data_IF_342018635623
#
_entry.id   IF_342018635623
#
_cell.length_a   1.000
_cell.length_b   1.000
_cell.length_c   1.000
_cell.angle_alpha   90.00
_cell.angle_beta   90.00
_cell.angle_gamma   90.00
#
_symmetry.space_group_name_H-M   'P 1'
#
loop_
_entity.id
_entity.type
_entity.pdbx_description
1 polymer ?
#
# COMPACT_ATOMS: atom_id res chain seq x y z
N UNK A 1 27.18 -6.41 -17.14
CA UNK A 1 25.90 -5.56 -16.17
C UNK A 1 25.37 -6.53 -16.11
N UNK A 2 25.18 -6.57 -14.49
CA UNK A 2 24.32 -7.35 -13.69
C UNK A 2 23.31 -6.16 -13.39
N UNK A 3 21.83 -6.34 -14.10
CA UNK A 3 21.05 -6.08 -13.81
C UNK A 3 20.83 -6.54 -12.58
N UNK A 4 20.64 -6.12 -11.07
CA UNK A 4 20.11 -6.38 -9.59
C UNK A 4 18.47 -5.79 -9.79
N UNK A 5 17.87 -7.14 -9.84
CA UNK A 5 16.67 -7.10 -9.62
C UNK A 5 16.04 -6.52 -7.85
N UNK A 6 15.31 -5.28 -7.99
CA UNK A 6 15.23 -4.87 -6.92
C UNK A 6 14.00 -6.21 -5.80
N UNK A 7 14.80 -7.08 -4.96
CA UNK A 7 13.76 -7.64 -4.38
C UNK A 7 12.63 -7.16 -3.65
N UNK A 8 11.70 -7.37 -3.89
CA UNK A 8 10.67 -6.96 -3.56
C UNK A 8 10.24 -7.71 -2.15
N UNK A 9 10.07 -6.98 -1.32
CA UNK A 9 9.77 -8.04 0.04
C UNK A 9 8.02 -7.61 0.38
N UNK A 10 7.50 -9.06 0.43
CA UNK A 10 6.45 -9.48 0.19
C UNK A 10 5.83 -9.55 1.52
N UNK A 11 5.48 -8.14 2.44
CA UNK A 11 4.73 -8.66 3.75
C UNK A 11 3.87 -9.09 3.96
N UNK A 12 3.89 -10.69 4.11
CA UNK A 12 2.84 -11.25 4.32
C UNK A 12 2.64 -11.75 5.81
N UNK A 13 1.42 -11.08 6.27
CA UNK A 13 1.22 -11.87 7.96
C UNK A 13 0.79 -13.14 7.77
N UNK A 14 0.74 -14.52 8.16
CA UNK A 14 0.39 -15.35 8.26
C UNK A 14 0.02 -16.10 9.73
N UNK A 15 -0.81 -16.25 10.22
CA UNK A 15 -0.99 -17.01 11.51
C UNK A 15 -2.07 -18.44 11.49
N UNK A 16 -1.47 -19.60 11.18
CA UNK A 16 -2.22 -20.55 11.00
C UNK A 16 -2.01 -21.46 12.61
N UNK A 17 -3.12 -21.51 12.93
CA UNK A 17 -4.17 -22.85 13.97
C UNK A 17 -4.20 -23.52 13.70
N UNK A 18 -3.62 -24.80 14.28
CA UNK A 18 -3.53 -26.01 14.06
C UNK A 18 -3.59 -26.73 15.72
N UNK A 19 -4.81 -27.48 16.28
CA UNK A 19 -5.07 -28.11 17.60
C UNK A 19 -3.89 -29.67 17.89
N UNK A 20 -3.10 -29.19 18.85
CA UNK A 20 -2.61 -30.54 19.33
C UNK A 20 -2.07 -30.41 20.97
N UNK A 21 -2.61 -30.41 22.14
CA UNK A 21 -2.49 -30.66 23.69
C UNK A 21 -0.69 -29.84 23.99
N UNK A 22 -0.26 -29.34 23.45
CA UNK A 22 1.06 -28.79 24.51
C UNK A 22 0.88 -27.25 25.12
N UNK A 23 0.64 -27.13 26.06
CA UNK A 23 0.99 -25.82 26.59
C UNK A 23 1.56 -25.01 25.75
N UNK A 24 1.34 -24.01 25.26
CA UNK A 24 1.96 -22.72 24.26
C UNK A 24 3.13 -22.48 25.33
N UNK A 25 4.28 -22.31 24.87
CA UNK A 25 5.57 -21.51 25.77
C UNK A 25 5.78 -20.30 25.07
N UNK A 26 5.73 -19.41 26.42
CA UNK A 26 6.13 -17.89 25.40
C UNK A 26 7.62 -18.09 25.24
N UNK A 27 7.71 -16.90 24.07
CA UNK A 27 9.10 -17.06 23.64
C UNK A 27 10.62 -17.29 24.84
N UNK A 28 11.41 -18.18 24.57
CA UNK A 28 12.16 -18.31 24.94
C UNK A 28 13.28 -16.95 25.47
N UNK A 29 12.86 -16.89 26.66
CA UNK A 29 14.06 -15.78 26.97
C UNK A 29 15.01 -16.01 27.94
N UNK A 30 16.23 -15.56 27.95
CA UNK A 30 17.05 -15.92 29.49
C UNK A 30 17.65 -14.72 30.11
N UNK A 31 18.57 -14.71 30.58
CA UNK A 31 19.42 -13.47 31.76
C UNK A 31 20.33 -12.41 30.66
N UNK A 32 20.40 -12.91 29.72
CA UNK A 32 20.96 -11.53 28.47
C UNK A 32 20.39 -10.89 28.26
N UNK A 33 18.74 -11.12 28.19
CA UNK A 33 18.14 -10.12 27.79
C UNK A 33 17.64 -8.97 28.57
N UNK A 34 18.03 -7.80 28.17
CA UNK A 34 17.35 -6.52 28.69
C UNK A 34 16.07 -6.43 28.07
N UNK A 35 15.25 -5.28 29.50
CA UNK A 35 13.81 -4.94 29.62
C UNK A 35 13.90 -3.93 29.46
N UNK A 36 13.16 -3.00 28.63
CA UNK A 36 12.71 -1.18 28.98
C UNK A 36 11.33 -1.39 28.99
N UNK A 37 10.74 -0.90 30.50
CA UNK A 37 9.36 -1.29 30.53
C UNK A 37 8.53 -0.26 30.81
N UNK A 38 7.57 0.01 30.00
CA UNK A 38 6.26 1.57 29.93
C UNK A 38 5.45 0.61 30.34
N UNK A 39 4.06 1.74 30.62
CA UNK A 39 3.53 1.29 31.35
C UNK A 39 2.24 -0.03 31.29
N UNK A 40 1.89 -0.16 29.73
CA UNK A 40 1.25 -1.25 28.95
C UNK A 40 2.22 -2.29 28.11
N UNK A 41 3.80 -1.88 27.72
CA UNK A 41 4.46 -2.24 27.10
C UNK A 41 6.11 -2.46 27.85
N UNK A 42 6.39 -3.62 27.40
CA UNK A 42 8.03 -4.50 27.27
C UNK A 42 8.31 -4.65 26.16
N UNK A 43 9.64 -3.64 26.20
CA UNK A 43 10.63 -4.63 25.13
C UNK A 43 11.65 -4.85 25.60
N UNK A 44 12.10 -5.95 25.16
CA UNK A 44 13.04 -6.98 25.28
C UNK A 44 13.80 -6.85 23.97
N UNK A 45 15.47 -6.64 24.50
CA UNK A 45 16.42 -6.33 23.86
C UNK A 45 17.75 -7.42 24.38
N UNK A 46 18.32 -7.45 23.16
CA UNK A 46 19.84 -7.54 23.47
C UNK A 46 21.15 -6.57 22.89
N UNK A 47 22.13 -7.08 23.14
CA UNK A 47 23.49 -6.18 22.75
C UNK A 47 23.01 -4.84 22.76
N UNK A 48 23.38 -4.06 21.76
CA UNK A 48 23.62 -2.59 21.72
C UNK A 48 22.16 -1.78 21.13
N UNK A 49 21.32 -2.53 20.81
CA UNK A 49 19.82 -2.10 20.79
C UNK A 49 19.17 -1.17 21.51
N UNK A 50 19.50 -0.51 22.64
CA UNK A 50 19.29 0.17 23.80
C UNK A 50 18.23 1.49 22.83
N UNK A 51 19.47 2.19 22.16
CA UNK A 51 18.37 2.88 21.52
C UNK A 51 17.35 2.68 20.27
N UNK A 52 17.02 1.58 20.08
CA UNK A 52 16.28 0.89 19.17
C UNK A 52 14.81 0.73 20.25
N UNK A 53 15.19 0.02 21.18
CA UNK A 53 14.55 -0.05 21.98
C UNK A 53 13.34 0.42 23.09
N UNK A 54 14.43 1.74 22.92
CA UNK A 54 13.51 3.17 23.45
C UNK A 54 12.60 3.65 22.35
N UNK A 55 13.13 3.95 20.99
CA UNK A 55 12.32 4.19 19.95
C UNK A 55 10.66 3.20 20.17
N UNK A 56 11.29 1.69 20.19
CA UNK A 56 10.13 0.63 19.55
C UNK A 56 9.30 1.32 20.67
N UNK A 57 9.62 1.06 22.00
CA UNK A 57 8.89 1.42 23.41
C UNK A 57 7.96 2.80 22.92
N UNK A 58 8.51 3.70 22.94
CA UNK A 58 7.67 5.27 22.42
C UNK A 58 6.49 5.19 21.07
N UNK A 59 7.54 4.42 19.93
CA UNK A 59 6.11 4.29 19.13
C UNK A 59 5.32 2.98 19.07
N UNK A 60 5.52 2.07 19.60
CA UNK A 60 4.63 0.56 19.86
C UNK A 60 3.29 1.49 20.90
N UNK A 61 3.82 2.59 22.07
CA UNK A 61 3.13 2.68 22.88
C UNK A 61 2.11 4.08 22.23
N UNK A 62 2.86 4.87 21.68
CA UNK A 62 1.82 5.83 20.35
C UNK A 62 1.02 4.80 19.67
N UNK A 63 1.55 3.89 18.83
CA UNK A 63 0.58 3.33 17.60
C UNK A 63 -0.70 2.67 18.34
N UNK A 64 -0.12 1.67 19.56
CA UNK A 64 -1.22 1.12 20.43
C UNK A 64 -2.45 2.13 20.68
N UNK A 65 -1.82 3.12 21.04
CA UNK A 65 -3.32 3.92 21.81
C UNK A 65 -3.97 4.48 20.49
N UNK A 66 -3.28 4.71 18.85
CA UNK A 66 -3.72 5.43 18.13
C UNK A 66 -4.86 4.21 17.26
N UNK A 67 -4.24 3.17 16.96
CA UNK A 67 -5.20 1.71 16.49
C UNK A 67 -6.59 1.70 18.12
N UNK A 68 -5.96 1.48 18.99
CA UNK A 68 -7.63 1.38 19.87
C UNK A 68 -8.18 2.20 19.69
N UNK A 69 -7.78 3.53 19.95
CA UNK A 69 -8.91 4.37 19.66
C UNK A 69 -9.51 4.85 18.04
N UNK A 70 -8.95 4.26 16.96
CA UNK A 70 -9.35 4.40 15.82
C UNK A 70 -10.54 2.96 15.57
N UNK A 71 -10.11 2.27 16.28
CA UNK A 71 -10.78 0.95 15.89
C UNK A 71 -12.57 0.91 17.44
N UNK A 72 -11.91 1.51 17.92
CA UNK A 72 -12.74 1.56 19.29
C UNK A 72 -12.90 0.16 20.37
N UNK A 73 -11.25 -0.18 20.35
CA UNK A 73 -10.81 -1.46 21.11
C UNK A 73 -10.09 -1.33 22.18
N UNK A 74 -10.34 -1.96 23.67
CA UNK A 74 -9.88 -1.88 24.97
C UNK A 74 -8.26 -2.14 24.42
N UNK A 75 -7.30 -1.55 25.36
CA UNK A 75 -6.09 -1.71 26.08
C UNK A 75 -6.15 -2.62 26.89
N UNK A 76 -5.66 -3.83 26.75
CA UNK A 76 -5.63 -4.57 27.90
C UNK A 76 -4.50 -4.97 28.59
N UNK A 77 -3.40 -5.05 27.81
CA UNK A 77 -1.86 -5.41 28.43
C UNK A 77 -1.65 -6.70 29.13
N UNK A 78 -0.32 -6.58 30.31
CA UNK A 78 0.78 -5.92 29.44
C UNK A 78 1.09 -6.91 27.83
N UNK A 79 1.61 -6.10 27.50
CA UNK A 79 2.15 -6.60 26.36
C UNK A 79 3.70 -6.58 26.37
N UNK A 80 4.28 -7.34 25.19
CA UNK A 80 5.58 -7.73 25.24
C UNK A 80 6.17 -7.44 23.60
N UNK A 81 6.95 -6.74 23.24
CA UNK A 81 8.11 -6.79 22.27
C UNK A 81 9.33 -6.94 22.42
N UNK A 82 9.36 -8.40 22.05
CA UNK A 82 11.36 -8.76 21.47
C UNK A 82 11.57 -8.47 19.84
N UNK A 83 12.92 -7.63 20.75
CA UNK A 83 13.58 -7.00 19.36
C UNK A 83 14.78 -8.23 18.88
N UNK A 84 14.75 -9.16 17.61
CA UNK A 84 15.65 -9.73 17.18
C UNK A 84 16.91 -8.95 16.07
N UNK A 85 18.22 -9.47 16.95
CA UNK A 85 19.25 -9.06 16.09
C UNK A 85 19.39 -10.30 14.79
N UNK A 86 18.71 -10.76 14.38
CA UNK A 86 19.13 -11.69 13.39
C UNK A 86 17.64 -12.62 12.79
N UNK A 87 17.86 -13.33 11.66
CA UNK A 87 17.01 -13.84 11.19
C UNK A 87 16.87 -15.70 12.21
N UNK A 88 17.92 -15.66 12.17
CA UNK A 88 18.32 -16.95 13.31
C UNK A 88 17.80 -16.68 14.71
N UNK A 89 17.65 -15.41 15.40
CA UNK A 89 17.50 -14.99 16.79
C UNK A 89 15.72 -15.14 16.89
N UNK A 90 15.34 -14.46 15.28
CA UNK A 90 13.67 -14.32 14.70
C UNK A 90 13.24 -15.51 15.15
N UNK A 91 14.11 -16.45 14.50
CA UNK A 91 12.87 -17.28 14.42
C UNK A 91 13.30 -18.64 15.60
N UNK A 92 13.91 -18.34 16.58
CA UNK A 92 14.61 -18.87 17.83
C UNK A 92 13.08 -18.70 18.60
N UNK A 93 12.89 -17.19 18.67
CA UNK A 93 11.74 -16.71 19.70
C UNK A 93 10.77 -16.74 19.19
N UNK A 94 10.49 -18.23 18.34
CA UNK A 94 9.10 -18.16 17.85
C UNK A 94 8.46 -19.59 19.00
N UNK A 95 7.39 -19.36 19.26
CA UNK A 95 6.93 -20.59 19.90
C UNK A 95 6.92 -21.48 19.32
N UNK A 96 6.97 -23.05 19.67
CA UNK A 96 7.74 -24.40 19.23
C UNK A 96 6.38 -24.62 18.49
N UNK A 97 5.36 -24.48 18.22
CA UNK A 97 4.19 -24.77 17.90
C UNK A 97 3.88 -24.23 16.76
N UNK A 98 4.55 -22.89 15.99
CA UNK A 98 4.64 -22.28 15.22
C UNK A 98 5.57 -21.75 14.21
N UNK A 99 6.24 -22.41 13.50
CA UNK A 99 6.91 -22.32 11.85
C UNK A 99 6.14 -21.13 11.20
N UNK A 100 7.13 -19.73 11.30
CA UNK A 100 6.54 -18.69 10.35
C UNK A 100 7.43 -19.48 8.83
N UNK A 101 6.89 -18.69 7.80
CA UNK A 101 7.38 -18.38 7.09
C UNK A 101 8.73 -17.76 6.51
N UNK A 102 9.77 -18.43 5.96
CA UNK A 102 11.14 -17.53 5.87
C UNK A 102 11.02 -16.25 5.68
N UNK A 103 10.17 -15.51 5.10
CA UNK A 103 10.22 -14.29 4.83
C UNK A 103 9.53 -13.18 5.89
N UNK A 104 8.97 -13.41 6.82
CA UNK A 104 8.43 -12.58 7.88
C UNK A 104 9.59 -11.98 8.29
N UNK A 105 9.45 -10.59 8.58
CA UNK A 105 10.00 -9.93 9.14
C UNK A 105 9.55 -9.66 10.75
N UNK A 106 8.48 -9.18 10.84
CA UNK A 106 8.22 -9.38 12.40
C UNK A 106 6.94 -10.60 12.52
N UNK A 107 7.00 -10.78 13.93
CA UNK A 107 5.00 -11.52 13.96
C UNK A 107 4.39 -10.89 14.90
N UNK A 108 3.17 -10.81 15.45
CA UNK A 108 2.35 -10.78 16.32
C UNK A 108 1.34 -12.47 17.01
N UNK A 109 1.52 -12.73 18.10
CA UNK A 109 0.90 -13.90 18.91
C UNK A 109 -0.24 -13.34 19.99
N UNK A 110 -1.16 -12.79 19.44
CA UNK A 110 -2.15 -11.83 20.61
C UNK A 110 -2.36 -13.11 21.62
N UNK A 111 -2.98 -14.10 21.25
CA UNK A 111 -2.92 -14.98 22.55
C UNK A 111 -1.89 -14.58 23.92
N UNK A 112 0.02 -14.51 23.41
CA UNK A 112 0.34 -13.71 24.32
C UNK A 112 0.71 -12.63 24.44
N UNK A 113 0.06 -11.90 24.09
CA UNK A 113 0.28 -10.73 24.03
C UNK A 113 1.45 -10.35 23.39
N UNK A 114 2.26 -11.04 22.71
CA UNK A 114 3.82 -10.89 21.98
C UNK A 114 3.84 -10.20 20.81
N UNK A 115 5.04 -9.39 20.63
CA UNK A 115 5.31 -9.63 19.26
C UNK A 115 6.45 -9.36 18.93
N UNK A 116 7.46 -10.23 17.94
CA UNK A 116 8.34 -10.35 17.85
C UNK A 116 8.74 -9.83 16.33
N UNK A 117 10.00 -8.69 16.69
CA UNK A 117 10.82 -7.44 15.46
C UNK A 117 12.25 -7.82 14.99
N UNK A 118 12.25 -7.83 13.66
CA UNK A 118 13.68 -8.30 13.61
C UNK A 118 14.69 -6.68 13.23
N UNK A 119 15.62 -6.44 13.95
CA UNK A 119 16.36 -5.15 14.07
C UNK A 119 15.90 -4.80 12.29
N UNK A 120 16.39 -2.89 12.06
CA UNK A 120 16.23 -2.58 10.68
C UNK A 120 17.32 -2.98 9.99
N UNK A 121 18.79 -3.37 10.37
CA UNK A 121 19.51 -4.22 9.66
C UNK A 121 19.75 -5.24 9.54
N UNK A 122 18.66 -6.49 10.23
CA UNK A 122 18.20 -7.73 9.71
C UNK A 122 17.35 -7.88 9.00
N UNK A 123 16.48 -6.82 8.55
CA UNK A 123 15.34 -6.69 7.88
C UNK A 123 15.87 -6.50 6.34
N UNK A 124 17.69 -5.67 5.98
CA UNK A 124 17.94 -5.23 5.00
C UNK A 124 17.35 -4.12 3.99
N UNK A 125 17.14 -4.19 3.13
CA UNK A 125 16.11 -3.15 2.43
C UNK A 125 14.95 -2.87 2.70
N UNK A 126 13.94 -3.92 3.36
CA UNK A 126 13.08 -3.23 4.19
C UNK A 126 13.12 -2.86 5.61
N UNK A 127 14.59 -2.67 6.10
CA UNK A 127 14.87 -1.92 7.35
C UNK A 127 14.20 -0.57 7.27
N UNK A 128 13.84 0.08 5.75
CA UNK A 128 13.06 1.48 5.70
C UNK A 128 11.79 1.53 5.83
N UNK A 129 11.05 0.30 6.14
CA UNK A 129 9.19 -0.02 6.50
C UNK A 129 9.15 -0.20 8.10
N UNK A 130 10.61 -0.44 8.90
CA UNK A 130 10.26 -0.61 10.44
C UNK A 130 9.31 -0.07 10.80
N UNK A 131 8.93 1.02 10.71
CA UNK A 131 7.71 1.69 11.80
C UNK A 131 6.59 1.34 11.11
N UNK A 132 6.32 1.03 10.08
CA UNK A 132 4.91 0.62 9.05
C UNK A 132 4.78 -0.86 9.62
N UNK A 133 5.76 -1.90 9.40
CA UNK A 133 5.72 -2.93 9.89
C UNK A 133 5.70 -3.14 11.79
N UNK A 134 5.74 -2.54 12.62
CA UNK A 134 5.81 -2.09 13.78
C UNK A 134 4.30 -1.95 14.37
N UNK A 135 3.68 -0.79 13.07
CA UNK A 135 2.11 -0.26 13.33
C UNK A 135 1.30 -1.41 12.90
N UNK A 136 1.37 -2.16 11.61
CA UNK A 136 1.04 -3.51 11.17
C UNK A 136 1.00 -4.60 12.68
N UNK A 137 2.00 -4.58 13.32
CA UNK A 137 1.78 -5.94 14.22
C UNK A 137 0.87 -5.73 15.43
N UNK A 138 1.20 -4.10 15.66
CA UNK A 138 0.28 -3.70 16.39
C UNK A 138 -1.33 -3.81 16.37
N UNK A 139 -1.69 -3.67 14.93
CA UNK A 139 -3.27 -3.73 14.76
C UNK A 139 -3.42 -5.31 14.81
N UNK A 140 -2.57 -6.50 14.71
CA UNK A 140 -2.72 -7.67 15.12
C UNK A 140 -3.36 -8.07 16.24
N UNK A 141 -2.01 -7.03 17.27
CA UNK A 141 -2.20 -7.33 18.48
C UNK A 141 -3.48 -7.02 19.12
N UNK A 142 -3.99 -5.84 18.78
CA UNK A 142 -5.24 -4.94 19.55
C UNK A 142 -6.21 -6.27 18.64
N UNK A 143 -6.56 -6.79 17.46
CA UNK A 143 -7.46 -7.32 17.04
C UNK A 143 -7.48 -8.57 17.58
N UNK A 144 -6.67 -9.11 17.83
CA UNK A 144 -6.35 -10.08 18.15
C UNK A 144 -6.58 -10.84 19.94
N UNK A 145 -6.26 -9.53 20.45
CA UNK A 145 -6.75 -9.09 21.82
C UNK A 145 -8.43 -9.75 22.17
N UNK A 146 -9.28 -8.62 21.21
CA UNK A 146 -10.21 -8.72 21.13
C UNK A 146 -11.32 -9.81 20.89
N UNK A 147 -10.35 -10.87 19.81
CA UNK A 147 -10.34 -11.82 18.90
C UNK A 147 -10.29 -13.03 20.49
N UNK A 148 -9.67 -13.03 21.11
CA UNK A 148 -9.78 -13.68 22.38
C UNK A 148 -10.58 -13.79 23.47
N UNK A 149 -10.90 -11.87 23.63
CA UNK A 149 -11.69 -11.77 24.49
C UNK A 149 -12.97 -12.23 24.68
N UNK A 150 -13.41 -11.50 23.31
CA UNK A 150 -14.73 -12.35 22.86
C UNK A 150 -14.97 -14.03 22.30
N UNK A 151 -13.81 -14.50 22.23
CA UNK A 151 -14.09 -16.12 21.88
C UNK A 151 -14.67 -15.87 20.33
N UNK A 152 -14.26 -15.12 19.40
CA UNK A 152 -14.62 -14.96 18.03
C UNK A 152 -13.04 -14.67 17.66
N UNK A 153 -13.13 -15.07 15.72
CA UNK A 153 -12.20 -15.22 14.92
C UNK A 153 -12.87 -13.72 13.49
N UNK A 154 -12.08 -12.90 13.81
CA UNK A 154 -12.01 -11.96 12.23
C UNK A 154 -11.83 -12.77 10.97
N UNK A 155 -12.59 -12.42 10.19
CA UNK A 155 -11.89 -13.20 8.89
C UNK A 155 -10.34 -12.35 8.56
N UNK A 156 -9.57 -13.26 7.75
CA UNK A 156 -8.59 -12.89 7.50
C UNK A 156 -8.02 -11.70 7.00
N UNK A 157 -9.31 -11.40 5.72
CA UNK A 157 -9.15 -10.20 4.91
C UNK A 157 -9.42 -9.04 5.66
N UNK A 158 -10.05 -9.34 6.67
CA UNK A 158 -10.44 -7.44 7.54
C UNK A 158 -9.26 -7.46 8.44
N UNK A 159 -8.48 -8.65 8.92
CA UNK A 159 -7.28 -8.53 10.03
C UNK A 159 -6.23 -8.02 9.10
N UNK A 160 -6.05 -8.86 8.47
CA UNK A 160 -4.94 -7.96 7.17
C UNK A 160 -5.36 -6.68 6.96
N UNK A 161 -6.67 -6.35 6.00
CA UNK A 161 -7.38 -5.35 5.27
C UNK A 161 -6.73 -3.82 6.16
N UNK A 162 -7.12 -4.52 7.72
CA UNK A 162 -6.92 -2.96 8.80
C UNK A 162 -5.85 -3.00 8.68
N UNK A 163 -4.85 -3.90 9.42
CA UNK A 163 -3.14 -3.28 9.39
C UNK A 163 -2.71 -3.12 8.23
N UNK A 164 -2.80 -3.36 6.94
CA UNK A 164 -2.25 -2.72 5.78
C UNK A 164 -2.89 -1.13 5.68
N UNK A 165 -3.93 -1.20 6.09
CA UNK A 165 -4.72 0.49 5.54
C UNK A 165 -4.23 1.25 6.82
N UNK A 166 -3.50 1.12 8.38
CA UNK A 166 -3.23 1.40 8.84
C UNK A 166 -1.85 2.26 9.02
N UNK A 167 -1.11 1.04 8.51
CA UNK A 167 0.34 1.21 8.97
C UNK A 167 0.77 1.40 7.12
N UNK A 168 -0.27 1.93 6.70
CA UNK A 168 0.53 2.75 5.04
C UNK A 168 0.69 1.74 3.97
N UNK A 169 1.05 0.63 4.13
CA UNK A 169 2.05 -0.61 3.48
C UNK A 169 1.39 -0.29 1.96
N UNK A 170 0.23 0.32 1.23
CA UNK A 170 0.50 -0.04 -0.06
C UNK A 170 0.96 0.80 -0.86
N UNK A 171 2.23 -0.05 -1.30
CA UNK A 171 2.71 0.66 -2.51
C UNK A 171 2.31 0.28 -3.65
N UNK A 172 3.37 1.15 -4.83
CA UNK A 172 2.66 1.24 -6.13
C UNK A 172 2.34 -0.40 -6.34
N UNK A 173 3.05 -1.00 -6.82
CA UNK A 173 3.44 -1.96 -6.90
C UNK A 173 1.90 -3.30 -6.57
N UNK A 174 1.91 -3.22 -5.28
CA UNK A 174 0.09 -3.76 -5.05
C UNK A 174 -1.07 -3.16 -5.57
N UNK A 175 -0.52 -2.22 -6.07
CA UNK A 175 -1.61 -1.19 -6.29
C UNK A 175 -1.49 -1.54 -8.26
N UNK A 176 -1.16 -1.92 -8.92
CA UNK A 176 -0.87 -2.67 -10.18
C UNK A 176 -1.20 -3.77 -10.00
N UNK A 177 -0.68 -4.41 -9.24
CA UNK A 177 -1.13 -6.13 -9.06
C UNK A 177 -2.75 -6.48 -8.84
N UNK A 178 -3.13 -5.65 -8.03
CA UNK A 178 -4.88 -5.63 -8.00
C UNK A 178 -5.35 -4.86 -9.09
N UNK A 179 -4.58 -4.19 -9.72
CA UNK A 179 -5.02 -3.31 -11.16
C UNK A 179 -5.50 -4.54 -12.60
N UNK A 180 -4.29 -5.62 -12.13
CA UNK A 180 -4.25 -6.38 -13.32
C UNK A 180 -5.42 -7.54 -12.75
N UNK A 181 -5.59 -7.79 -11.42
CA UNK A 181 -6.49 -8.82 -11.09
C UNK A 181 -7.74 -8.25 -11.21
N UNK A 182 -8.47 -6.95 -11.52
CA UNK A 182 -9.33 -6.70 -11.38
C UNK A 182 -9.25 -6.81 -13.03
N UNK A 183 -8.95 -6.37 -13.96
CA UNK A 183 -8.69 -6.52 -15.58
C UNK A 183 -8.77 -7.41 -15.65
N UNK A 184 -8.13 -8.70 -15.12
CA UNK A 184 -7.78 -9.93 -15.60
C UNK A 184 -8.95 -11.02 -15.26
N UNK A 185 -10.49 -10.62 -14.39
CA UNK A 185 -10.78 -11.19 -13.33
C UNK A 185 -10.26 -12.46 -12.43
N UNK A 186 -9.24 -12.03 -12.24
CA UNK A 186 -8.29 -12.85 -11.11
C UNK A 186 -8.35 -12.44 -9.51
N UNK A 187 -9.59 -11.64 -8.99
CA UNK A 187 -9.20 -11.29 -8.01
C UNK A 187 -10.24 -12.57 -7.09
N UNK A 188 -10.36 -12.47 -5.63
CA UNK A 188 -10.20 -13.80 -5.29
C UNK A 188 -11.29 -13.43 -4.44
N UNK A 189 -12.53 -14.73 -4.27
CA UNK A 189 -13.34 -14.48 -3.40
C UNK A 189 -12.90 -14.24 -1.51
N UNK A 190 -13.88 -13.35 -1.29
CA UNK A 190 -13.75 -12.97 -0.14
C UNK A 190 -13.67 -14.56 1.11
N UNK A 191 -14.28 -14.90 0.54
CA UNK A 191 -14.82 -16.53 1.54
C UNK A 191 -13.30 -17.07 1.46
N UNK A 192 -12.68 -17.31 0.58
CA UNK A 192 -11.56 -17.76 -0.33
C UNK A 192 -10.21 -17.77 1.09
N UNK A 193 -10.47 -16.18 1.29
CA UNK A 193 -9.21 -15.32 2.37
C UNK A 193 -9.57 -15.20 3.41
N UNK A 194 -11.09 -15.55 3.83
CA UNK A 194 -11.15 -15.56 5.34
C UNK A 194 -10.50 -16.21 6.01
N UNK A 195 -10.04 -17.77 6.22
CA UNK A 195 -9.05 -18.21 6.69
C UNK A 195 -7.76 -18.17 6.33
N UNK A 196 -7.32 -18.30 4.86
CA UNK A 196 -5.84 -18.30 4.77
C UNK A 196 -5.48 -17.69 3.49
N UNK A 197 -4.72 -17.03 3.36
CA UNK A 197 -4.15 -16.50 2.13
C UNK A 197 -3.44 -17.31 1.27
N UNK A 198 -3.56 -17.07 -0.26
CA UNK A 198 -2.80 -17.76 -1.21
C UNK A 198 -1.16 -17.88 -0.41
N UNK A 199 -0.55 -19.04 -0.73
CA UNK A 199 0.97 -19.31 -0.41
C UNK A 199 1.56 -18.94 -1.69
N UNK A 200 1.25 -19.01 -2.89
CA UNK A 200 2.04 -17.91 -4.11
C UNK A 200 1.90 -16.71 -3.94
N UNK A 201 3.29 -16.10 -3.69
CA UNK A 201 3.18 -14.95 -3.61
C UNK A 201 2.28 -13.55 -4.02
N UNK A 202 2.70 -13.80 -5.08
CA UNK A 202 1.83 -13.00 -5.99
C UNK A 202 0.12 -13.06 -6.03
N UNK A 203 0.10 -14.35 -5.38
CA UNK A 203 -1.74 -13.98 -5.52
C UNK A 203 -1.65 -13.41 -3.72
N UNK A 204 -1.07 -13.96 -3.55
CA UNK A 204 -1.17 -13.28 -1.61
C UNK A 204 -1.16 -11.93 -1.86
N UNK A 205 -0.19 -11.04 -2.55
CA UNK A 205 -0.28 -9.45 -2.76
C UNK A 205 -1.49 -9.14 -3.13
N UNK A 206 -2.28 -9.49 -4.27
CA UNK A 206 -3.16 -9.85 -4.20
C UNK A 206 -4.24 -9.69 -3.45
N UNK A 207 -4.87 -10.96 -2.88
CA UNK A 207 -5.44 -10.81 -1.57
C UNK A 207 -5.24 -9.62 -0.84
N UNK A 208 -3.73 -9.21 0.07
CA UNK A 208 -3.82 -8.06 0.83
C UNK A 208 -3.98 -6.65 -0.20
N UNK A 209 -4.30 -6.39 -0.98
CA UNK A 209 -4.21 -5.45 -1.98
C UNK A 209 -6.00 -5.21 -1.84
N UNK A 210 -6.78 -6.23 -2.27
CA UNK A 210 -7.98 -6.21 -1.95
C UNK A 210 -8.55 -6.02 -0.45
N UNK A 211 -8.05 -6.23 0.14
CA UNK A 211 -8.45 -6.34 1.68
C UNK A 211 -8.23 -4.99 2.18
N UNK A 212 -7.07 -4.36 1.85
CA UNK A 212 -6.85 -2.64 2.01
C UNK A 212 -8.67 -1.80 1.25
N UNK A 213 -8.45 -2.47 -0.35
CA UNK A 213 -8.92 -1.37 -1.03
C UNK A 213 -10.90 -1.95 -0.48
N UNK A 214 -10.81 -2.69 0.41
CA UNK A 214 -12.06 -2.76 0.94
C UNK A 214 -12.02 -2.25 2.09
N UNK A 215 -11.23 -1.75 3.14
CA UNK A 215 -11.31 -1.23 4.49
C UNK A 215 -11.46 0.47 3.60
N UNK A 216 -10.38 0.74 2.54
CA UNK A 216 -10.62 2.09 1.87
C UNK A 216 -11.88 1.87 1.57
N UNK A 217 -12.92 1.22 0.74
CA UNK A 217 -14.02 1.49 0.42
C UNK A 217 -15.31 1.55 1.70
N UNK A 218 -14.89 0.91 2.74
CA UNK A 218 -15.36 1.17 4.21
C UNK A 218 -15.54 2.42 4.56
N UNK A 219 -14.06 3.26 4.41
CA UNK A 219 -13.91 4.70 5.28
C UNK A 219 -14.95 5.85 4.23
N UNK A 220 -14.34 5.43 3.00
CA UNK A 220 -15.05 6.55 2.02
C UNK A 220 -16.88 6.33 1.75
N UNK A 221 -16.96 4.94 2.45
CA UNK A 221 -18.88 5.40 1.97
C UNK A 221 -19.50 5.07 3.35
N UNK A 222 -18.64 5.15 4.22
CA UNK A 222 -19.49 4.93 5.78
C UNK A 222 -19.01 6.11 6.77
N UNK A 223 -17.62 6.91 6.53
CA UNK A 223 -17.21 7.49 7.45
C UNK A 223 -16.14 6.63 8.20
N UNK A 224 -15.23 8.07 8.86
CA UNK A 224 -14.00 7.61 9.27
C UNK A 224 -14.43 6.46 10.22
N UNK A 225 -15.37 6.63 10.93
CA UNK A 225 -15.72 5.53 12.32
C UNK A 225 -16.06 3.73 11.51
N UNK A 226 -16.19 3.85 10.01
CA UNK A 226 -16.79 2.64 9.80
C UNK A 226 -16.54 0.67 10.11
N UNK A 227 -14.66 1.45 9.74
CA UNK A 227 -13.81 -0.03 10.59
C UNK A 227 -14.48 -0.49 11.67
N UNK A 228 -14.71 0.69 12.78
CA UNK A 228 -14.63 0.62 14.06
C UNK A 228 -16.43 -0.26 14.50
N UNK A 229 -17.24 0.41 13.91
CA UNK A 229 -18.53 -0.37 13.91
C UNK A 229 -18.67 -1.55 13.69
N UNK A 230 -18.16 -1.39 12.02
CA UNK A 230 -18.14 -3.15 11.49
C UNK A 230 -17.20 -4.30 12.66
N UNK A 231 -15.96 -3.70 13.33
CA UNK A 231 -15.39 -5.01 14.15
C UNK A 231 -16.13 -4.70 15.27
N UNK A 232 -16.62 -4.09 16.02
CA UNK A 232 -17.51 -3.91 17.28
C UNK A 232 -19.20 -5.02 17.07
N UNK A 233 -19.40 -4.48 15.86
CA UNK A 233 -20.56 -5.31 15.29
C UNK A 233 -20.06 -6.80 15.05
N UNK A 234 -19.13 -6.99 14.91
CA UNK A 234 -18.67 -8.56 14.69
C UNK A 234 -18.26 -9.16 15.84
N UNK A 235 -17.81 -8.74 16.57
CA UNK A 235 -17.22 -8.95 17.92
C UNK A 235 -18.88 -9.40 18.76
N UNK A 236 -20.07 -8.75 18.35
CA UNK A 236 -21.12 -8.40 19.21
C UNK A 236 -21.91 -10.19 18.42
N UNK A 237 -22.16 -10.54 16.96
CA UNK A 237 -22.65 -11.33 16.52
C UNK A 237 -22.36 -12.51 16.18
N UNK A 238 -20.74 -12.59 16.24
CA UNK A 238 -19.69 -13.59 15.61
C UNK A 238 -19.92 -13.91 14.08
N UNK A 239 -20.64 -13.51 13.41
CA UNK A 239 -20.94 -13.29 11.87
C UNK A 239 -21.15 -12.51 10.87
N UNK A 240 -20.11 -12.39 10.20
CA UNK A 240 -20.12 -11.47 9.20
C UNK A 240 -21.58 -11.00 8.25
N UNK A 241 -22.23 -11.58 8.44
CA UNK A 241 -23.49 -11.13 7.28
C UNK A 241 -24.17 -10.08 8.57
N UNK A 242 -24.68 -10.67 9.51
CA UNK A 242 -25.14 -10.25 11.02
C UNK A 242 -24.01 -9.15 11.01
N UNK A 243 -22.82 -8.80 11.39
CA UNK A 243 -21.98 -8.15 11.64
C UNK A 243 -21.95 -6.35 10.52
N UNK A 244 -22.38 -6.69 9.43
CA UNK A 244 -22.27 -6.13 8.40
C UNK A 244 -24.22 -5.28 8.26
N UNK A 245 -24.82 -6.42 8.43
CA UNK A 245 -26.25 -5.69 8.31
C UNK A 245 -26.35 -4.86 9.71
N UNK A 246 -25.80 -5.05 11.28
CA UNK A 246 -25.63 -4.16 12.58
C UNK A 246 -24.96 -3.18 12.15
N UNK A 247 -24.07 -3.09 11.55
CA UNK A 247 -23.12 -1.85 11.52
C UNK A 247 -23.77 -0.83 9.87
N UNK A 248 -24.57 -1.24 9.02
CA UNK A 248 -24.37 -0.34 7.85
C UNK A 248 -25.42 -0.32 7.45
N UNK A 249 -26.89 -1.43 8.06
CA UNK A 249 -28.44 -1.52 7.70
C UNK A 249 -28.36 -2.05 6.34
N UNK A 250 -27.44 -2.89 5.74
CA UNK A 250 -27.55 -3.26 4.46
C UNK A 250 -26.98 -5.26 4.39
N UNK A 251 -27.48 -6.25 3.62
CA UNK A 251 -26.90 -7.43 3.42
C UNK A 251 -25.60 -7.54 3.04
N UNK A 252 -24.42 -8.54 3.45
CA UNK A 252 -23.24 -8.35 3.08
C UNK A 252 -22.85 -8.65 1.99
N UNK A 253 -23.91 -9.31 0.99
CA UNK A 253 -23.77 -9.72 -0.24
C UNK A 253 -24.16 -8.08 -1.24
N UNK A 254 -24.89 -7.41 -0.76
CA UNK A 254 -25.01 -5.87 -0.96
C UNK A 254 -23.72 -4.99 -0.44
N UNK A 255 -23.23 -5.39 -0.18
CA UNK A 255 -21.94 -4.45 0.16
C UNK A 255 -20.35 -4.97 -0.66
N UNK A 256 -20.51 -6.39 -0.59
CA UNK A 256 -19.92 -6.88 -1.24
C UNK A 256 -19.46 -6.68 -3.03
N UNK A 257 -21.35 -6.66 -3.34
CA UNK A 257 -21.54 -6.07 -4.58
C UNK A 257 -21.15 -4.33 -4.96
N UNK A 258 -21.12 -3.50 -3.97
CA UNK A 258 -20.85 -2.24 -3.74
C UNK A 258 -19.06 -1.73 -3.73
N UNK A 259 -18.80 -2.92 -2.99
CA UNK A 259 -17.39 -2.97 -3.03
C UNK A 259 -16.92 -3.07 -4.82
N UNK A 260 -17.53 -4.09 -4.95
CA UNK A 260 -16.94 -4.50 -6.59
C UNK A 260 -16.63 -3.43 -7.59
N UNK A 261 -17.81 -2.70 -7.47
CA UNK A 261 -18.38 -1.71 -8.85
C UNK A 261 -17.19 -0.59 -8.15
N UNK A 262 -17.04 -0.10 -6.85
CA UNK A 262 -15.99 1.10 -6.04
C UNK A 262 -14.54 0.36 -6.75
N UNK A 263 -14.33 -0.97 -6.50
CA UNK A 263 -12.67 -1.45 -7.24
C UNK A 263 -12.24 -1.34 -8.68
N UNK A 264 -13.65 -1.93 -9.62
CA UNK A 264 -13.87 -1.63 -10.64
C UNK A 264 -13.16 -0.63 -11.28
N UNK A 265 -14.07 0.64 -10.50
CA UNK A 265 -13.35 1.81 -11.00
C UNK A 265 -12.32 2.54 -11.01
N UNK A 266 -12.29 2.38 -10.05
CA UNK A 266 -10.35 2.71 -9.22
C UNK A 266 -9.21 2.07 -10.03
N UNK A 267 -9.49 0.95 -10.27
CA UNK A 267 -8.28 -0.15 -11.15
C UNK A 267 -8.29 -0.10 -12.70
N UNK A 268 -9.69 0.46 -13.33
CA UNK A 268 -9.45 0.86 -14.51
C UNK A 268 -8.37 1.66 -14.90
N UNK A 269 -8.01 3.09 -14.23
CA UNK A 269 -7.20 4.06 -14.56
C UNK A 269 -5.62 4.17 -14.32
N UNK A 270 -5.85 3.10 -13.45
CA UNK A 270 -4.01 2.34 -12.88
C UNK A 270 -3.16 2.19 -14.08
N UNK A 271 -3.75 1.07 -14.66
CA UNK A 271 -2.94 0.70 -15.83
C UNK A 271 -2.71 1.35 -17.14
N UNK A 272 -4.07 2.63 -17.19
CA UNK A 272 -3.95 3.54 -18.18
C UNK A 272 -3.04 4.54 -17.97
N UNK A 273 -2.22 5.04 -17.05
CA UNK A 273 -1.26 5.86 -16.87
C UNK A 273 -0.33 5.38 -16.32
N UNK A 274 -0.41 3.92 -15.82
CA UNK A 274 0.95 3.47 -15.89
C UNK A 274 1.44 2.52 -17.15
N UNK A 275 0.77 2.36 -17.72
CA UNK A 275 1.33 1.40 -19.22
C UNK A 275 2.73 2.17 -20.07
N UNK A 276 3.76 1.71 -20.37
CA UNK A 276 4.60 2.30 -21.25
C UNK A 276 3.96 2.64 -22.06
N UNK A 277 2.64 2.06 -23.11
CA UNK A 277 2.05 2.70 -23.84
C UNK A 277 1.67 3.81 -23.78
N UNK A 278 1.23 4.14 -22.69
CA UNK A 278 0.25 5.63 -22.25
C UNK A 278 1.88 7.00 -22.31
N UNK A 279 3.16 6.03 -21.61
CA UNK A 279 4.13 7.20 -21.85
C UNK A 279 4.14 6.95 -23.47
N UNK A 280 4.13 6.18 -24.33
CA UNK A 280 5.09 6.30 -25.88
C UNK A 280 3.62 7.05 -26.54
N UNK A 281 2.22 7.02 -25.85
CA UNK A 281 1.25 7.94 -26.34
C UNK A 281 1.65 9.60 -26.28
N UNK A 282 1.67 9.58 -24.98
CA UNK A 282 2.48 10.79 -24.04
C UNK A 282 3.18 11.41 -25.40
N UNK A 283 4.25 10.66 -25.23
CA UNK A 283 5.79 11.34 -26.54
C UNK A 283 5.27 11.25 -27.58
N UNK A 284 4.52 10.84 -28.26
CA UNK A 284 3.78 10.76 -30.01
C UNK A 284 2.74 12.08 -29.80
N UNK A 285 1.71 12.23 -28.96
CA UNK A 285 1.15 13.58 -28.69
C UNK A 285 1.79 14.88 -28.64
N UNK A 286 3.18 14.76 -27.75
CA UNK A 286 3.80 16.06 -27.61
C UNK A 286 4.83 15.90 -28.71
N UNK A 287 5.23 15.44 -29.82
CA UNK A 287 5.62 15.01 -31.15
C UNK A 287 4.45 15.51 -31.83
N UNK A 288 3.75 15.24 -32.04
CA UNK A 288 2.45 15.69 -33.20
C UNK A 288 2.15 17.28 -32.58
N UNK A 289 1.82 17.54 -31.57
CA UNK A 289 1.87 19.04 -30.98
C UNK A 289 2.90 20.01 -31.08
N UNK A 290 4.37 19.74 -31.74
CA UNK A 290 5.32 20.11 -31.59
C UNK A 290 5.60 20.02 -33.38
N UNK A 291 5.07 18.77 -33.56
CA UNK A 291 5.27 18.77 -35.45
C UNK A 291 4.49 19.83 -35.89
N UNK A 292 2.58 19.68 -35.89
CA UNK A 292 1.66 20.58 -35.48
C UNK A 292 2.08 22.33 -35.74
N UNK A 293 2.64 22.54 -34.49
CA UNK A 293 3.22 23.94 -34.09
C UNK A 293 4.34 24.49 -34.84
N UNK A 294 5.00 23.35 -35.14
CA UNK A 294 6.29 23.79 -36.46
C UNK A 294 5.90 24.02 -37.73
N UNK A 295 5.01 23.19 -38.31
CA UNK A 295 4.29 23.32 -39.83
C UNK A 295 3.37 24.45 -39.75
N UNK A 296 2.50 25.04 -38.43
CA UNK A 296 1.68 26.09 -38.65
C UNK A 296 2.56 27.27 -39.10
N UNK A 297 4.06 27.20 -38.04
CA UNK A 297 4.80 28.40 -37.93
C UNK A 297 5.61 28.65 -39.66
N UNK A 298 6.00 27.13 -40.22
CA UNK A 298 6.15 27.18 -41.23
C UNK A 298 5.37 28.00 -42.70
N UNK A 299 4.17 27.62 -42.87
CA UNK A 299 3.03 28.37 -43.40
C UNK A 299 3.05 29.70 -43.31
N UNK A 300 3.12 30.16 -41.93
CA UNK A 300 3.30 31.31 -41.36
C UNK A 300 4.50 32.33 -42.00
N UNK A 301 5.29 31.77 -42.57
CA UNK A 301 6.79 32.34 -42.58
C UNK A 301 6.46 32.57 -44.11
N UNK A 302 6.28 31.45 -45.08
CA UNK A 302 6.12 31.23 -46.39
C UNK A 302 5.11 32.09 -46.95
N UNK A 303 4.08 32.78 -46.00
CA UNK A 303 2.91 32.98 -46.09
C UNK A 303 3.43 35.09 -46.58
N UNK A 304 4.20 35.38 -45.26
CA UNK A 304 4.97 36.32 -45.30
C UNK A 304 5.83 36.79 -46.02
N UNK A 305 6.73 35.57 -46.57
CA UNK A 305 7.68 35.45 -47.80
C UNK A 305 6.90 36.38 -48.91
N UNK A 306 6.07 35.62 -49.14
CA UNK A 306 4.89 35.47 -50.64
C UNK A 306 4.74 36.82 -50.45
N UNK A 307 4.24 37.88 -49.22
CA UNK A 307 3.93 39.04 -49.34
C UNK A 307 5.03 39.88 -49.58
N UNK A 308 6.07 39.72 -49.22
CA UNK A 308 7.18 40.59 -48.88
C UNK A 308 7.62 40.53 -50.49
N UNK A 309 7.89 39.83 -51.30
CA UNK A 309 7.94 39.03 -52.75
C UNK A 309 7.69 39.95 -53.42
N UNK A 310 6.13 39.93 -53.50
CA UNK A 310 5.10 40.67 -54.08
C UNK A 310 5.48 42.44 -53.84
N UNK A 311 5.33 43.01 -52.68
CA UNK A 311 5.77 43.81 -52.75
C UNK A 311 7.01 44.53 -53.09
N UNK A 312 7.75 43.75 -52.92
CA UNK A 312 8.99 44.10 -53.88
C UNK A 312 9.05 43.94 -55.29
N UNK A 313 8.28 42.80 -55.75
CA UNK A 313 8.14 42.83 -57.22
C UNK A 313 7.44 44.29 -57.74
N UNK A 314 6.02 45.11 -56.90
CA UNK A 314 5.53 45.71 -57.12
C UNK A 314 6.22 46.89 -57.18
N UNK A 315 7.11 47.25 -56.41
CA UNK A 315 8.26 48.21 -55.59
C UNK A 315 9.31 48.31 -57.34
N UNK A 316 10.05 47.52 -57.69
CA UNK A 316 10.56 47.32 -58.48
C UNK A 316 10.33 47.72 -59.93
N UNK A 317 9.21 47.24 -60.02
CA UNK A 317 7.90 48.00 -61.35
C UNK A 317 7.61 48.90 -61.43
N UNK A 318 7.86 49.33 -60.33
CA UNK A 318 7.51 51.05 -59.91
C UNK A 318 8.53 52.11 -60.56
N UNK A 319 9.91 51.42 -59.89
CA UNK A 319 11.25 52.20 -59.88
C UNK A 319 11.74 51.80 -61.61
N UNK A 320 11.09 50.69 -62.16
CA UNK A 320 11.65 50.44 -63.54
C UNK A 320 10.71 51.51 -64.24
N UNK A 321 9.51 52.27 -63.91
CA UNK A 321 8.52 53.02 -64.97
C UNK A 321 8.78 54.50 -64.85
N UNK A 322 9.55 54.67 -64.02
CA UNK A 322 10.01 56.04 -63.63
C UNK A 322 11.82 56.24 -64.27
N UNK A 323 12.14 55.75 -64.82
CA UNK A 323 13.67 55.53 -65.40
C UNK A 323 14.00 55.89 -66.85
N UNK A 324 12.86 55.91 -67.66
CA UNK A 324 12.48 56.43 -68.72
C UNK A 324 12.52 57.72 -69.04
N UNK A 325 13.02 58.93 -68.56
CA UNK A 325 13.37 60.27 -69.14
C UNK A 325 14.42 60.62 -70.11
N UNK A 326 13.58 60.64 -71.68
CA UNK A 326 14.07 61.31 -72.74
C UNK A 326 15.59 61.05 -73.12
N UNK A 327 15.33 61.10 -74.88
CA UNK A 327 16.45 60.97 -75.86
C UNK A 327 17.11 62.55 -75.74
N UNK A 328 17.99 62.49 -75.66
CA UNK A 328 19.06 64.04 -75.74
C UNK A 328 18.57 65.11 -76.71
N UNK A 329 18.47 66.46 -76.25
CA UNK A 329 18.42 67.50 -77.28
C UNK A 329 19.71 67.57 -78.17
N UNK A 330 19.78 67.77 -79.49
CA UNK A 330 20.77 68.09 -80.59
C UNK A 330 20.43 69.82 -81.03
N UNK A 331 21.18 70.74 -80.59
CA UNK A 331 21.42 71.80 -81.21
C UNK A 331 21.85 72.20 -82.49
#
# INVERSE_FOLDING_TARGET
MKIRTPLILVVLAAVFLLNAQAVPAEPPHDETWKVLSGPTIEVKYRGQSSDLAEDVLMKASQFLNEVSNLLGLPVGGPYKIFIAGSKEEFVSLQPAASSAPEWAGALTYPRYGVVILMTPGALGESGTQYWSLLEHEIVHLVMGEAENRWDVRFPRWLSEGVATFISGEMGIPRLLHLSWAEVTGSTIPFEAISVNFPEDPSRAEVAYAQSYLFVQYLMRRYGNNAVARLVTSFLEKGNMAQAVNGAYDISFVGLLNGFKQYARVKSMWVPVITSTASVWGLITLLFLYSYVGRRVRDYRTLSRWDDEEYDRNQAEFSEGENGDEGPPVIH
#
